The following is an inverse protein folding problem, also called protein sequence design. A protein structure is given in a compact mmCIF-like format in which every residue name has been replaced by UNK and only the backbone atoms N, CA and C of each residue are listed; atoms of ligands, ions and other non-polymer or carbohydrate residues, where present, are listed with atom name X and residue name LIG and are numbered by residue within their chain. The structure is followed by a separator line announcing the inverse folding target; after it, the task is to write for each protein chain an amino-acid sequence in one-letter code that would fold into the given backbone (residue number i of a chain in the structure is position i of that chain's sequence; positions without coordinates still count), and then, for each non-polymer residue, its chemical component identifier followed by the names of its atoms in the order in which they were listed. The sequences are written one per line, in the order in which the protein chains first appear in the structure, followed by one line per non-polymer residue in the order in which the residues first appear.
data_IF_107763096209
#
_entry.id   IF_107763096209
#
_cell.length_a   1.000
_cell.length_b   1.000
_cell.length_c   1.000
_cell.angle_alpha   90.00
_cell.angle_beta   90.00
_cell.angle_gamma   90.00
#
_symmetry.space_group_name_H-M   'P 1'
#
loop_
_entity.id
_entity.type
_entity.pdbx_description
1 polymer ?
#
# COMPACT_ATOMS: atom_id res chain seq x y z
N UNK A 1 -55.40 7.54 42.76
CA UNK A 1 -56.66 7.13 42.01
C UNK A 1 -55.96 6.23 41.28
N UNK A 2 -56.08 5.01 41.49
CA UNK A 2 -57.53 4.00 41.23
C UNK A 2 -57.74 3.55 39.61
N UNK A 3 -57.54 2.89 39.11
CA UNK A 3 -57.69 1.49 39.07
C UNK A 3 -57.42 0.83 37.73
N UNK A 4 -56.26 -0.68 37.66
CA UNK A 4 -57.45 -2.19 38.01
C UNK A 4 -57.49 -2.33 36.29
N UNK A 5 -57.86 -3.45 35.94
CA UNK A 5 -57.11 -5.31 36.34
C UNK A 5 -56.66 -5.55 35.18
N UNK A 6 -55.65 -6.00 35.15
CA UNK A 6 -55.65 -8.35 35.44
C UNK A 6 -56.53 -8.77 34.26
N UNK A 7 -56.11 -10.03 33.56
CA UNK A 7 -55.08 -11.28 33.90
C UNK A 7 -54.85 -12.09 32.71
N UNK A 8 -54.42 -12.65 32.31
CA UNK A 8 -53.34 -13.64 33.07
C UNK A 8 -53.12 -14.90 32.00
N UNK A 9 -52.51 -15.88 32.57
CA UNK A 9 -52.13 -17.66 31.91
C UNK A 9 -50.79 -17.98 31.95
N UNK A 10 -50.57 -18.86 32.77
CA UNK A 10 -49.34 -19.58 33.22
C UNK A 10 -48.83 -20.41 32.69
N UNK A 11 -47.67 -21.39 32.32
CA UNK A 11 -47.00 -22.26 31.33
C UNK A 11 -47.13 -23.32 32.10
N UNK A 12 -46.26 -24.42 30.55
CA UNK A 12 -45.72 -25.50 31.17
C UNK A 12 -44.71 -26.48 30.99
N UNK A 13 -44.49 -27.13 31.82
CA UNK A 13 -43.02 -27.79 31.85
C UNK A 13 -43.08 -28.92 31.59
N UNK A 14 -42.59 -30.07 31.35
CA UNK A 14 -41.86 -31.72 31.36
C UNK A 14 -41.27 -31.96 29.93
N UNK A 15 -39.82 -32.63 30.23
CA UNK A 15 -39.25 -33.83 31.05
C UNK A 15 -39.69 -34.79 30.18
N UNK A 16 -38.50 -35.50 30.24
CA UNK A 16 -38.12 -37.15 30.34
C UNK A 16 -38.21 -38.00 28.65
N UNK A 17 -36.55 -38.17 28.58
CA UNK A 17 -35.96 -39.78 28.40
C UNK A 17 -36.53 -40.76 27.76
N UNK A 18 -35.78 -41.81 27.33
CA UNK A 18 -36.06 -43.27 26.89
C UNK A 18 -35.81 -43.46 25.23
N UNK A 19 -34.19 -43.84 24.95
CA UNK A 19 -33.53 -45.73 24.99
C UNK A 19 -34.01 -46.28 23.68
N UNK A 20 -32.98 -46.95 22.92
CA UNK A 20 -33.05 -48.38 22.48
C UNK A 20 -33.22 -48.68 21.07
N UNK A 21 -31.83 -49.07 20.47
CA UNK A 21 -31.59 -49.47 19.33
C UNK A 21 -32.29 -51.21 19.58
N UNK A 22 -31.97 -51.99 18.29
CA UNK A 22 -30.86 -52.05 17.11
C UNK A 22 -32.02 -52.61 15.68
N UNK A 23 -31.66 -52.31 14.71
CA UNK A 23 -31.80 -53.72 13.87
C UNK A 23 -30.69 -53.66 12.57
N UNK A 24 -30.13 -54.53 11.82
CA UNK A 24 -29.59 -54.59 10.68
C UNK A 24 -29.29 -54.29 9.56
N UNK A 25 -28.97 -53.84 8.47
CA UNK A 25 -27.98 -54.28 7.45
C UNK A 25 -26.27 -53.78 7.44
N UNK A 26 -25.60 -54.82 6.39
CA UNK A 26 -24.23 -54.90 6.43
C UNK A 26 -24.29 -55.99 4.93
N UNK A 27 -23.37 -55.82 3.91
CA UNK A 27 -22.59 -54.71 3.65
C UNK A 27 -22.20 -54.93 2.09
N UNK A 28 -21.66 -53.95 1.26
CA UNK A 28 -20.30 -54.32 0.74
C UNK A 28 -20.10 -53.05 -0.29
N UNK A 29 -19.24 -52.59 0.05
CA UNK A 29 -17.99 -52.55 -1.64
C UNK A 29 -16.72 -51.72 -0.75
N UNK A 30 -15.41 -52.77 -0.72
CA UNK A 30 -14.28 -51.91 -0.48
C UNK A 30 -13.68 -51.57 -1.44
N UNK A 31 -13.09 -49.86 -1.07
CA UNK A 31 -12.53 -49.26 -1.46
C UNK A 31 -11.23 -48.52 -0.92
N UNK A 32 -9.94 -49.47 -0.96
CA UNK A 32 -8.58 -49.14 -0.45
C UNK A 32 -8.61 -47.70 -0.42
N UNK A 33 -8.20 -46.87 0.40
CA UNK A 33 -7.02 -45.77 0.56
C UNK A 33 -6.20 -45.56 0.05
N UNK A 34 -5.65 -45.01 -0.91
CA UNK A 34 -4.05 -44.64 -2.26
C UNK A 34 -3.78 -43.94 -0.24
N UNK A 35 -2.55 -44.86 0.32
CA UNK A 35 -1.84 -44.01 0.97
C UNK A 35 -1.24 -43.08 0.33
N UNK A 36 -1.64 -41.45 0.77
CA UNK A 36 -0.90 -40.51 -0.17
C UNK A 36 0.61 -40.62 1.06
N UNK A 37 1.88 -40.62 0.54
CA UNK A 37 3.08 -40.12 1.34
C UNK A 37 3.11 -38.54 2.04
N UNK A 38 2.56 -38.70 2.86
CA UNK A 38 2.84 -37.24 3.47
C UNK A 38 4.45 -36.79 3.23
N UNK A 39 5.09 -36.26 2.09
CA UNK A 39 6.29 -35.49 2.44
C UNK A 39 5.97 -34.61 3.61
N UNK A 40 6.59 -34.35 4.72
CA UNK A 40 7.08 -33.35 5.95
C UNK A 40 7.67 -32.09 5.13
N UNK A 41 6.78 -31.00 4.21
CA UNK A 41 7.68 -29.83 3.92
C UNK A 41 7.88 -29.41 5.34
N UNK A 42 9.32 -28.70 5.31
CA UNK A 42 9.51 -28.37 6.42
C UNK A 42 8.44 -27.15 6.74
N UNK A 43 7.79 -26.84 7.89
CA UNK A 43 6.79 -26.37 8.01
C UNK A 43 8.15 -24.76 8.59
N UNK A 44 8.58 -23.62 7.32
CA UNK A 44 8.49 -22.15 6.99
C UNK A 44 6.88 -21.18 7.40
N UNK A 45 7.14 -20.86 8.69
CA UNK A 45 6.00 -19.85 8.90
C UNK A 45 5.24 -19.83 7.88
N UNK A 46 3.88 -20.21 7.32
CA UNK A 46 3.16 -18.95 6.98
C UNK A 46 3.59 -17.95 6.35
N UNK A 47 3.97 -17.32 4.84
CA UNK A 47 4.52 -15.92 4.45
C UNK A 47 3.23 -15.11 4.62
N UNK A 48 3.09 -14.34 5.47
CA UNK A 48 2.74 -13.16 5.55
C UNK A 48 2.35 -12.67 4.18
N UNK A 49 0.35 -12.43 3.92
CA UNK A 49 0.02 -12.45 2.90
C UNK A 49 1.10 -10.95 2.49
N UNK A 50 1.13 -10.34 1.17
CA UNK A 50 2.20 -9.21 0.67
C UNK A 50 0.88 -7.94 1.57
N UNK A 51 1.96 -7.13 1.63
CA UNK A 51 0.69 -5.56 1.18
C UNK A 51 0.68 -4.86 0.26
N UNK A 52 1.60 -5.21 -0.87
CA UNK A 52 1.01 -5.12 -2.63
C UNK A 52 1.41 -6.00 -3.46
N UNK A 53 0.45 -6.93 -4.04
CA UNK A 53 0.99 -7.78 -5.56
C UNK A 53 0.20 -7.53 -6.44
N UNK A 54 1.38 -7.93 -7.25
CA UNK A 54 0.52 -7.29 -8.72
C UNK A 54 1.30 -8.42 -9.47
N UNK A 55 0.49 -9.49 -10.58
CA UNK A 55 0.36 -11.00 -11.27
C UNK A 55 0.39 -10.03 -12.56
N UNK A 56 1.09 -10.06 -13.75
CA UNK A 56 1.09 -10.04 -15.03
C UNK A 56 0.72 -9.02 -15.26
N UNK A 57 0.57 -7.75 -14.62
CA UNK A 57 -0.34 -6.44 -14.63
C UNK A 57 0.21 -5.69 -16.02
N UNK A 58 -0.85 -5.91 -16.67
CA UNK A 58 -0.60 -5.40 -18.13
C UNK A 58 -1.06 -3.90 -18.24
N UNK A 59 -1.02 -2.52 -19.23
CA UNK A 59 -1.52 -1.65 -19.58
C UNK A 59 -1.15 -1.06 -21.12
N UNK A 60 -2.67 -1.14 -21.27
CA UNK A 60 -2.41 -0.34 -22.96
C UNK A 60 -3.35 0.93 -23.22
N UNK A 61 -2.55 2.10 -23.76
CA UNK A 61 -3.52 3.51 -23.80
C UNK A 61 -3.92 3.59 -25.12
N UNK A 62 -4.86 3.64 -25.43
CA UNK A 62 -5.08 4.58 -27.18
C UNK A 62 -5.02 5.82 -26.83
N UNK A 63 -3.90 6.43 -27.46
CA UNK A 63 -3.57 7.41 -27.88
C UNK A 63 -4.81 8.18 -28.88
N UNK A 64 -4.47 10.14 -28.89
CA UNK A 64 -5.64 10.61 -29.63
C UNK A 64 -5.47 10.39 -31.01
N UNK A 65 -5.04 9.87 -31.73
CA UNK A 65 -4.33 9.44 -33.15
C UNK A 65 -5.31 7.72 -33.08
N UNK A 66 -6.20 7.15 -32.54
CA UNK A 66 -6.27 5.69 -31.97
C UNK A 66 -5.38 4.64 -31.86
N UNK A 67 -3.85 4.95 -32.37
CA UNK A 67 -2.77 3.94 -31.64
C UNK A 67 -3.05 3.25 -30.40
N UNK A 68 -3.25 1.96 -30.42
CA UNK A 68 -2.92 1.58 -29.20
C UNK A 68 -1.18 1.45 -28.61
N UNK A 69 -1.19 1.89 -27.57
CA UNK A 69 0.22 1.80 -26.68
C UNK A 69 0.55 1.06 -25.32
N UNK A 70 1.13 0.07 -25.69
CA UNK A 70 1.32 -0.86 -24.16
C UNK A 70 2.61 0.05 -23.51
N UNK A 71 2.18 0.12 -22.06
CA UNK A 71 2.50 1.12 -21.29
C UNK A 71 3.28 0.33 -20.29
N UNK A 72 2.26 -0.57 -19.93
CA UNK A 72 2.90 -1.98 -18.93
C UNK A 72 2.95 -3.25 -19.48
N UNK A 73 3.76 -4.05 -20.09
CA UNK A 73 3.88 -5.28 -20.37
C UNK A 73 4.21 -6.34 -19.46
N UNK A 74 3.28 -7.17 -18.86
CA UNK A 74 3.42 -7.87 -17.57
C UNK A 74 4.42 -7.40 -16.11
N UNK A 75 3.87 -6.75 -15.56
CA UNK A 75 4.49 -6.34 -14.27
C UNK A 75 4.24 -7.09 -13.33
N UNK A 76 5.33 -8.05 -12.52
CA UNK A 76 5.02 -8.72 -11.56
C UNK A 76 5.82 -8.57 -10.30
N UNK A 77 5.30 -7.84 -9.23
CA UNK A 77 5.90 -7.28 -8.01
C UNK A 77 5.08 -8.08 -6.76
N UNK A 78 5.94 -7.86 -5.88
CA UNK A 78 5.62 -8.07 -4.53
C UNK A 78 6.23 -7.22 -3.44
N UNK A 79 5.59 -6.59 -2.26
CA UNK A 79 6.06 -5.74 -1.51
C UNK A 79 5.58 -6.42 -0.07
N UNK A 80 6.24 -7.20 0.56
CA UNK A 80 5.86 -7.22 2.17
C UNK A 80 5.32 -6.68 3.01
N UNK A 81 4.55 -6.47 3.96
CA UNK A 81 4.35 -5.75 4.95
C UNK A 81 5.26 -5.25 5.88
N UNK A 82 5.09 -4.35 6.53
CA UNK A 82 6.39 -3.68 7.72
C UNK A 82 7.06 -3.31 6.78
N UNK A 83 7.65 -3.15 5.68
CA UNK A 83 8.98 -2.41 4.77
C UNK A 83 8.50 -1.47 3.92
N UNK A 84 9.86 -0.76 3.75
CA UNK A 84 9.64 0.24 2.44
C UNK A 84 10.75 -0.51 1.78
N UNK A 85 9.98 -0.49 0.41
CA UNK A 85 10.43 -0.56 -0.52
C UNK A 85 10.47 0.27 -2.17
N UNK A 86 11.30 0.33 -2.83
CA UNK A 86 11.58 1.57 -3.81
C UNK A 86 11.48 1.11 -4.97
N UNK A 87 11.06 1.60 -6.05
CA UNK A 87 10.28 1.15 -7.48
C UNK A 87 11.15 1.99 -7.97
N UNK A 88 12.10 1.55 -8.70
CA UNK A 88 13.60 2.24 -9.74
C UNK A 88 13.56 2.08 -10.92
N UNK A 89 14.08 3.16 -11.66
CA UNK A 89 13.93 2.71 -13.85
C UNK A 89 14.35 4.33 -13.87
N UNK A 90 14.45 4.31 -15.61
CA UNK A 90 14.47 5.53 -16.29
C UNK A 90 13.35 6.35 -16.44
N UNK A 91 13.61 7.63 -16.90
CA UNK A 91 12.29 8.17 -16.89
C UNK A 91 11.33 7.51 -17.62
N UNK A 92 10.35 7.82 -17.84
CA UNK A 92 9.32 7.22 -18.77
C UNK A 92 9.10 5.75 -18.67
N UNK A 93 9.74 5.16 -18.52
CA UNK A 93 9.85 3.38 -18.37
C UNK A 93 8.42 3.07 -17.45
N UNK A 94 7.35 4.08 -16.93
CA UNK A 94 6.17 3.71 -16.49
C UNK A 94 5.78 3.59 -14.86
N UNK A 95 7.11 3.51 -14.63
CA UNK A 95 7.12 3.91 -12.85
C UNK A 95 5.70 3.98 -12.15
N UNK A 96 5.29 5.91 -12.43
CA UNK A 96 3.62 6.79 -11.61
C UNK A 96 2.88 5.95 -12.49
N UNK A 97 2.90 5.38 -13.48
CA UNK A 97 1.78 4.60 -13.93
C UNK A 97 1.32 3.19 -13.43
N UNK A 98 2.44 2.60 -13.44
CA UNK A 98 2.38 0.91 -12.26
C UNK A 98 1.90 1.69 -11.12
N UNK A 99 2.51 2.74 -9.98
CA UNK A 99 2.11 3.40 -9.17
C UNK A 99 0.38 3.32 -9.27
N UNK A 100 -0.09 4.02 -10.45
CA UNK A 100 -1.68 4.72 -10.21
C UNK A 100 -2.33 3.55 -10.72
N UNK A 101 -1.83 2.61 -11.01
CA UNK A 101 -2.53 1.03 -11.55
C UNK A 101 -2.70 0.28 -10.08
N UNK A 102 -1.39 0.31 -9.38
CA UNK A 102 -1.73 -0.35 -7.93
C UNK A 102 -2.56 0.82 -6.91
N UNK A 103 -2.91 1.94 -7.21
CA UNK A 103 -3.79 2.78 -6.46
C UNK A 103 -5.00 2.49 -7.01
N UNK A 104 -5.40 1.93 -8.26
CA UNK A 104 -7.00 1.75 -8.60
C UNK A 104 -7.16 2.97 -9.35
N UNK A 105 -6.10 3.61 -10.01
CA UNK A 105 -6.31 5.23 -10.12
C UNK A 105 -6.98 4.61 -12.30
N UNK A 106 -6.36 3.50 -12.21
CA UNK A 106 -5.56 3.09 -13.76
C UNK A 106 -6.45 1.78 -13.52
N UNK A 107 -7.75 1.14 -14.52
CA UNK A 107 -7.80 -0.13 -14.55
C UNK A 107 -6.68 -0.72 -15.53
N UNK A 108 -5.90 -2.16 -14.89
CA UNK A 108 -5.22 -2.83 -15.56
C UNK A 108 -6.09 -4.05 -17.05
N UNK A 109 -5.49 -3.26 -18.28
CA UNK A 109 -5.76 -4.04 -19.38
C UNK A 109 -5.42 -6.09 -18.93
N UNK A 110 -4.55 -6.07 -18.82
CA UNK A 110 -4.50 -7.64 -18.42
C UNK A 110 -3.95 -8.29 -16.48
N UNK A 111 -3.66 -9.16 -16.09
CA UNK A 111 -3.32 -9.67 -14.95
C UNK A 111 -4.22 -8.62 -14.01
N UNK A 112 -3.58 -9.19 -12.38
CA UNK A 112 -4.68 -8.54 -11.29
C UNK A 112 -4.08 -7.83 -10.07
N UNK A 113 -3.88 -6.89 -9.62
CA UNK A 113 -3.70 -6.46 -8.33
C UNK A 113 -3.91 -6.51 -6.78
N UNK A 114 -3.52 -6.75 -6.48
CA UNK A 114 -4.17 -6.80 -4.50
C UNK A 114 -3.23 -5.78 -3.95
N UNK A 115 -4.16 -5.23 -3.12
CA UNK A 115 -3.33 -4.07 -2.12
C UNK A 115 -3.93 -3.98 -0.89
N UNK A 116 -3.21 -4.38 0.19
CA UNK A 116 -3.71 -4.44 1.50
C UNK A 116 -4.10 -2.72 1.66
N UNK A 117 -5.58 -2.97 1.72
CA UNK A 117 -6.81 -1.31 2.40
C UNK A 117 -6.69 -0.96 3.61
N UNK A 118 -6.93 0.13 4.04
CA UNK A 118 -6.66 1.37 3.16
C UNK A 118 -5.34 1.41 2.38
N UNK A 119 -5.18 1.96 1.38
CA UNK A 119 -4.03 3.01 0.99
C UNK A 119 -4.16 4.46 0.71
N UNK A 120 -3.24 5.20 0.90
CA UNK A 120 -2.87 6.25 0.77
C UNK A 120 -1.86 7.17 -0.11
N UNK A 121 -1.95 7.52 -1.00
CA UNK A 121 -1.03 8.10 -2.14
C UNK A 121 -0.70 9.55 -2.49
N UNK A 122 0.53 9.33 -2.68
CA UNK A 122 1.27 10.82 -2.42
C UNK A 122 1.49 11.16 -4.19
N UNK A 123 0.85 12.44 -4.85
CA UNK A 123 1.54 12.75 -5.97
C UNK A 123 2.45 13.19 -6.51
N UNK A 124 3.38 13.25 -7.60
CA UNK A 124 4.89 13.79 -7.74
C UNK A 124 4.67 15.27 -7.68
N UNK A 125 3.34 15.59 -8.04
CA UNK A 125 3.84 17.18 -8.06
C UNK A 125 2.20 17.59 -6.96
N UNK A 126 2.84 18.37 -5.73
CA UNK A 126 1.69 18.79 -4.30
C UNK A 126 1.18 19.59 -4.87
N UNK A 127 0.96 20.54 -6.04
CA UNK A 127 0.08 21.58 -6.30
C UNK A 127 -1.28 20.40 -7.10
N UNK A 128 -1.21 19.57 -7.34
CA UNK A 128 -1.91 18.59 -7.67
C UNK A 128 -2.95 17.90 -6.93
N UNK A 129 -2.61 17.77 -5.69
CA UNK A 129 -3.27 16.98 -4.37
C UNK A 129 -3.52 18.40 -3.05
N UNK A 130 -2.75 19.18 -3.17
CA UNK A 130 -3.23 20.06 -1.88
C UNK A 130 -4.44 21.02 -2.64
N UNK A 131 -5.34 21.04 -1.58
CA UNK A 131 -6.55 21.64 -2.43
C UNK A 131 -7.53 22.21 -1.32
N UNK A 132 -7.00 22.48 0.01
CA UNK A 132 -8.24 22.87 1.11
C UNK A 132 -7.27 24.30 1.10
N UNK A 133 -8.12 25.93 1.96
CA UNK A 133 -7.47 26.71 1.99
C UNK A 133 -6.18 27.27 3.04
N UNK A 134 -6.06 26.14 4.02
CA UNK A 134 -5.16 26.14 5.42
C UNK A 134 -4.41 24.44 5.23
N UNK A 135 -3.25 24.48 5.68
CA UNK A 135 -2.45 23.18 6.03
C UNK A 135 -3.58 22.48 6.85
N UNK A 136 -3.62 23.03 8.09
CA UNK A 136 -4.89 22.19 8.78
C UNK A 136 -5.95 21.41 8.25
N UNK A 137 -7.29 22.50 7.57
CA UNK A 137 -8.17 22.16 6.85
C UNK A 137 -7.75 20.68 6.04
N UNK A 138 -6.57 20.84 5.09
CA UNK A 138 -5.70 20.26 3.86
C UNK A 138 -5.71 18.46 4.33
N UNK A 139 -4.89 18.70 5.38
CA UNK A 139 -4.61 17.47 5.81
C UNK A 139 -5.79 16.59 6.51
N UNK A 140 -6.73 17.46 7.41
CA UNK A 140 -7.76 17.08 7.75
C UNK A 140 -8.62 16.18 6.78
N UNK A 141 -8.83 16.94 5.68
CA UNK A 141 -9.58 16.71 4.28
C UNK A 141 -9.40 15.01 4.10
N UNK A 142 -8.25 14.37 4.29
CA UNK A 142 -8.60 12.79 3.91
C UNK A 142 -9.10 12.25 5.34
N UNK A 143 -9.09 12.70 5.93
CA UNK A 143 -9.67 11.86 6.99
C UNK A 143 -11.50 12.02 7.21
N UNK A 144 -11.58 12.90 6.65
CA UNK A 144 -13.28 13.30 6.54
C UNK A 144 -14.42 11.97 5.62
N UNK A 145 -13.65 11.32 4.85
CA UNK A 145 -14.40 9.68 4.99
C UNK A 145 -14.09 8.50 6.19
N UNK A 146 -13.74 8.99 7.17
CA UNK A 146 -13.53 8.18 8.11
C UNK A 146 -14.70 9.25 9.60
N UNK A 147 -15.58 7.89 10.09
CA UNK A 147 -16.48 8.71 10.90
C UNK A 147 -15.76 8.80 12.35
N UNK A 148 -14.62 9.99 12.29
CA UNK A 148 -14.02 10.12 13.71
C UNK A 148 -14.20 11.10 14.54
N UNK A 149 -14.37 11.47 15.78
CA UNK A 149 -14.31 12.14 16.37
C UNK A 149 -13.53 13.27 16.54
N UNK A 150 -13.94 14.69 16.27
CA UNK A 150 -13.43 15.64 16.05
C UNK A 150 -12.21 15.72 16.96
N UNK A 151 -11.66 15.19 18.39
CA UNK A 151 -10.50 15.11 18.99
C UNK A 151 -9.42 14.53 18.41
N UNK A 152 -10.13 13.31 17.74
CA UNK A 152 -9.23 12.33 17.34
C UNK A 152 -8.42 12.86 15.57
N UNK A 153 -9.27 13.73 15.17
CA UNK A 153 -9.19 14.58 13.84
C UNK A 153 -8.06 15.73 14.22
N UNK A 154 -8.17 16.05 15.09
CA UNK A 154 -6.94 17.13 15.40
C UNK A 154 -5.85 16.39 16.04
N UNK A 155 -6.14 15.26 16.49
CA UNK A 155 -5.14 14.55 17.28
C UNK A 155 -4.20 14.11 16.37
N UNK A 156 -5.01 13.37 15.04
CA UNK A 156 -3.84 13.14 13.74
C UNK A 156 -3.17 14.14 12.61
N UNK A 157 -3.87 15.08 12.64
CA UNK A 157 -3.26 16.09 11.91
C UNK A 157 -2.07 16.73 12.86
N UNK A 158 -2.36 17.14 13.91
CA UNK A 158 -0.74 18.21 14.87
C UNK A 158 0.07 16.99 15.03
N UNK A 159 -0.33 15.59 14.93
CA UNK A 159 0.98 14.50 15.05
C UNK A 159 1.05 14.17 13.91
N UNK A 160 0.67 14.32 12.72
CA UNK A 160 1.04 14.15 11.23
C UNK A 160 1.84 15.46 10.75
N UNK A 161 0.78 16.58 11.10
CA UNK A 161 1.86 17.86 10.78
C UNK A 161 3.59 18.05 11.41
N UNK A 162 3.28 17.68 12.65
CA UNK A 162 4.67 17.69 13.56
C UNK A 162 5.60 16.73 13.37
N UNK A 163 5.24 15.53 12.73
CA UNK A 163 5.90 14.67 11.60
C UNK A 163 6.94 14.93 10.56
N UNK A 164 6.40 15.68 9.95
CA UNK A 164 7.09 16.35 9.02
C UNK A 164 7.46 17.77 8.91
N UNK A 165 7.35 18.12 10.28
CA UNK A 165 7.90 19.92 10.37
C UNK A 165 6.85 21.15 10.22
N UNK A 166 5.75 20.89 9.85
CA UNK A 166 4.92 21.47 9.26
C UNK A 166 3.75 22.05 10.52
N UNK A 167 3.99 21.98 11.79
CA UNK A 167 2.77 22.20 12.71
C UNK A 167 2.64 23.66 12.85
N UNK A 168 3.84 24.62 12.71
CA UNK A 168 3.89 25.80 12.95
C UNK A 168 2.74 26.48 11.61
N UNK A 169 3.24 25.98 10.69
CA UNK A 169 2.29 26.39 9.63
C UNK A 169 0.76 26.31 9.37
N UNK A 170 0.32 25.49 10.31
CA UNK A 170 -1.08 25.14 10.36
C UNK A 170 -2.09 25.60 9.82
N UNK A 171 -2.27 26.59 10.38
CA UNK A 171 -3.35 27.88 10.08
C UNK A 171 -2.74 28.64 8.71
N UNK A 172 -1.30 28.76 8.20
CA UNK A 172 -1.20 28.93 6.74
C UNK A 172 -1.97 28.89 5.94
N UNK A 173 -2.03 29.96 4.66
CA UNK A 173 -2.70 29.70 3.87
C UNK A 173 -1.71 28.38 2.53
N UNK A 174 -2.54 27.63 1.78
CA UNK A 174 -1.55 27.07 1.56
C UNK A 174 -1.09 27.19 -0.14
N UNK A 175 -1.72 28.47 -0.50
CA UNK A 175 -1.10 29.34 -1.97
C UNK A 175 0.15 29.59 -1.49
N UNK A 176 0.80 30.19 -0.28
CA UNK A 176 1.51 30.83 0.62
C UNK A 176 3.11 30.01 0.64
N UNK A 177 2.49 28.97 0.65
CA UNK A 177 3.69 27.64 0.70
C UNK A 177 4.71 27.60 -0.53
N UNK A 178 6.05 27.06 -0.36
CA UNK A 178 6.85 26.38 -1.64
C UNK A 178 6.34 25.48 -2.05
N UNK A 179 7.20 24.11 -2.73
CA UNK A 179 6.49 23.32 -3.20
C UNK A 179 6.85 22.38 -2.24
N UNK A 180 8.37 22.61 -2.14
CA UNK A 180 8.95 21.60 -0.64
C UNK A 180 7.56 21.81 0.36
N UNK A 181 7.13 22.89 0.77
CA UNK A 181 6.11 22.50 2.05
C UNK A 181 4.64 21.90 1.42
N UNK A 182 4.57 22.38 0.22
CA UNK A 182 3.10 21.40 -0.12
C UNK A 182 3.47 19.92 -0.20
N UNK A 183 4.50 19.53 -0.77
CA UNK A 183 5.11 18.51 -0.58
C UNK A 183 4.90 17.49 0.86
N UNK A 184 5.67 18.66 1.78
CA UNK A 184 5.44 17.87 3.22
C UNK A 184 3.99 17.96 3.69
N UNK A 185 3.32 18.63 3.16
CA UNK A 185 1.50 19.17 3.33
C UNK A 185 0.73 17.69 2.94
N UNK A 186 1.25 17.45 1.48
CA UNK A 186 0.54 15.91 1.29
C UNK A 186 0.84 14.92 1.57
N UNK A 187 2.17 14.63 1.86
CA UNK A 187 2.91 13.40 2.60
C UNK A 187 1.79 14.04 4.20
N UNK A 188 1.91 14.35 5.33
CA UNK A 188 1.19 14.53 6.86
C UNK A 188 -0.46 14.04 6.28
N UNK A 189 -0.94 14.91 5.08
CA UNK A 189 -2.19 14.00 4.66
C UNK A 189 -2.10 12.61 4.30
N UNK A 190 -1.20 11.59 3.92
CA UNK A 190 -1.27 10.36 3.63
C UNK A 190 -0.96 9.90 4.94
N UNK A 191 0.26 10.50 5.91
CA UNK A 191 0.41 9.78 7.52
C UNK A 191 -0.79 9.85 8.22
N UNK A 192 -1.62 11.11 8.15
CA UNK A 192 -2.67 10.90 8.91
C UNK A 192 -3.96 10.13 9.01
N UNK A 193 -4.15 9.73 7.61
CA UNK A 193 -5.24 8.63 7.12
C UNK A 193 -4.82 7.47 7.77
N UNK A 194 -3.66 7.07 8.31
CA UNK A 194 -3.25 5.27 9.03
C UNK A 194 -3.29 4.35 8.42
N UNK A 195 -3.03 4.39 6.68
CA UNK A 195 -3.29 3.76 6.10
C UNK A 195 -2.09 2.01 6.03
N UNK A 196 -2.61 1.21 5.61
CA UNK A 196 -2.26 0.56 5.35
C UNK A 196 -0.53 0.24 4.40
N UNK A 197 -1.07 0.46 3.33
CA UNK A 197 -0.03 1.37 2.32
C UNK A 197 -0.09 2.62 1.99
N UNK A 198 1.15 2.98 1.90
CA UNK A 198 2.15 4.47 1.29
C UNK A 198 2.56 4.02 -0.23
N UNK A 199 2.02 4.70 -0.91
CA UNK A 199 2.52 5.40 -2.23
C UNK A 199 2.70 6.33 -2.60
N UNK A 200 3.87 6.21 -3.01
CA UNK A 200 4.82 7.43 -2.98
C UNK A 200 5.48 7.66 -3.75
N UNK A 201 4.88 8.42 -5.11
CA UNK A 201 5.50 9.40 -6.00
C UNK A 201 6.47 10.31 -6.27
N UNK A 202 8.12 10.00 -6.07
CA UNK A 202 9.04 11.14 -6.03
C UNK A 202 8.44 11.85 -5.52
N UNK A 203 9.04 10.95 -3.31
CA UNK A 203 8.72 11.85 -2.48
C UNK A 203 9.82 13.36 -1.91
N UNK A 204 10.73 13.18 -2.55
CA UNK A 204 11.83 13.77 -2.50
C UNK A 204 11.81 15.01 -3.60
N UNK A 205 11.64 15.12 -4.29
CA UNK A 205 11.82 15.61 -5.68
C UNK A 205 11.78 17.22 -5.57
N UNK A 206 11.16 17.91 -4.25
CA UNK A 206 11.11 19.46 -4.07
C UNK A 206 11.84 19.68 -3.06
N UNK A 207 12.51 19.19 -1.86
CA UNK A 207 13.04 19.06 -0.81
C UNK A 207 14.26 19.41 -1.02
N UNK A 208 15.11 20.25 -0.33
CA UNK A 208 16.66 19.82 0.09
C UNK A 208 16.71 18.53 1.08
N UNK A 209 18.05 18.68 0.88
CA UNK A 209 18.68 17.08 1.70
C UNK A 209 18.22 17.17 3.38
N UNK A 210 17.99 18.34 3.91
CA UNK A 210 17.75 18.30 5.50
C UNK A 210 16.32 17.90 5.45
N UNK A 211 15.16 18.83 4.42
CA UNK A 211 14.00 18.22 4.81
C UNK A 211 13.59 16.79 3.49
N UNK A 212 14.30 16.38 2.80
CA UNK A 212 14.00 14.80 2.68
C UNK A 212 14.26 14.07 3.99
N UNK A 213 15.58 14.63 4.29
CA UNK A 213 15.76 13.32 5.62
C UNK A 213 14.31 13.03 7.03
N UNK A 214 13.87 14.53 6.96
CA UNK A 214 13.34 14.82 7.88
C UNK A 214 11.98 13.92 7.17
N UNK A 215 11.40 14.14 6.37
CA UNK A 215 10.32 13.21 5.39
C UNK A 215 9.96 11.48 5.61
N UNK A 216 11.48 11.21 5.10
CA UNK A 216 12.23 10.19 4.71
C UNK A 216 12.08 9.46 6.37
N UNK A 217 12.33 10.01 7.74
CA UNK A 217 11.99 9.49 9.13
C UNK A 217 11.01 9.42 9.17
N UNK A 218 9.52 10.29 8.50
CA UNK A 218 8.03 10.76 9.05
C UNK A 218 7.94 9.69 8.90
N UNK A 219 8.41 8.88 7.11
CA UNK A 219 7.45 7.44 6.27
C UNK A 219 8.15 6.34 7.43
N UNK A 220 8.97 6.48 7.87
CA UNK A 220 10.08 5.18 8.22
C UNK A 220 9.41 4.91 9.53
N UNK A 221 9.16 6.14 10.46
CA UNK A 221 8.53 5.78 11.95
C UNK A 221 7.01 5.41 11.56
N UNK A 222 6.13 5.90 10.69
CA UNK A 222 4.83 5.15 10.10
C UNK A 222 5.14 3.68 10.06
N UNK A 223 5.96 2.88 9.46
CA UNK A 223 6.00 1.84 8.60
C UNK A 223 6.49 1.10 9.89
N UNK A 224 7.78 1.23 10.76
CA UNK A 224 8.05 0.72 11.71
C UNK A 224 6.92 0.65 13.19
N UNK A 225 6.30 1.55 13.33
CA UNK A 225 5.21 1.80 14.30
C UNK A 225 4.00 0.61 15.08
N UNK A 226 3.60 -0.30 13.66
CA UNK A 226 2.53 -1.53 13.77
C UNK A 226 3.18 -2.35 13.57
N UNK A 227 4.16 -2.13 12.33
CA UNK A 227 4.78 -3.51 11.51
C UNK A 227 3.74 -3.79 10.29
N UNK A 228 2.31 -3.50 10.13
CA UNK A 228 1.56 -3.64 9.21
C UNK A 228 1.77 -2.52 8.21
N UNK A 229 1.87 -1.46 8.23
CA UNK A 229 2.04 -0.50 6.92
C UNK A 229 3.07 -0.56 6.43
N UNK A 230 2.99 -1.12 4.62
CA UNK A 230 4.21 -0.69 3.73
C UNK A 230 4.52 0.26 2.91
N UNK A 231 5.48 0.91 2.37
CA UNK A 231 5.63 2.02 1.87
C UNK A 231 6.30 1.49 0.02
N UNK A 232 5.53 1.94 -0.68
CA UNK A 232 6.03 1.78 -2.12
C UNK A 232 6.71 3.35 -2.59
N UNK A 233 7.87 3.75 -2.87
CA UNK A 233 8.18 4.65 -2.99
C UNK A 233 9.15 4.95 -4.37
N UNK A 234 8.06 5.40 -5.48
CA UNK A 234 8.61 5.83 -6.53
C UNK A 234 10.27 6.83 -6.45
N UNK A 235 11.33 6.23 -7.60
CA UNK A 235 12.04 7.42 -7.30
C UNK A 235 13.07 6.74 -8.81
N UNK A 236 13.91 7.79 -8.63
CA UNK A 236 14.78 7.68 -10.19
C UNK A 236 16.61 7.67 -9.09
N UNK A 237 16.47 7.81 -8.03
CA UNK A 237 17.74 8.53 -7.17
C UNK A 237 18.33 7.21 -6.84
N UNK A 238 19.70 6.37 -6.99
CA UNK A 238 19.92 5.57 -6.47
C UNK A 238 20.43 5.70 -4.86
N UNK A 239 20.95 7.10 -4.43
CA UNK A 239 21.56 6.77 -3.45
C UNK A 239 20.36 7.20 -2.41
N UNK A 240 19.02 6.95 -2.68
CA UNK A 240 18.27 6.80 -1.75
C UNK A 240 17.63 5.24 -1.68
N UNK A 241 18.33 4.39 -2.08
CA UNK A 241 18.09 2.94 -1.92
C UNK A 241 18.47 2.93 -0.23
N UNK A 242 19.46 3.45 0.02
CA UNK A 242 19.70 3.36 1.56
C UNK A 242 18.74 3.55 2.49
N UNK A 243 17.99 3.87 2.55
CA UNK A 243 16.54 3.59 3.12
C UNK A 243 15.57 2.75 2.74
N UNK A 244 15.93 1.56 2.18
CA UNK A 244 14.93 0.43 2.39
C UNK A 244 14.85 -0.68 2.29
N UNK A 245 14.14 -1.20 2.08
CA UNK A 245 14.32 -2.46 2.92
C UNK A 245 14.46 -3.70 1.74
N UNK A 246 13.81 -3.11 0.34
CA UNK A 246 14.01 -3.91 -0.47
C UNK A 246 13.31 -3.17 -2.11
N UNK A 247 13.84 -3.30 -3.16
CA UNK A 247 13.84 -2.50 -4.40
C UNK A 247 13.34 -3.33 -5.67
N UNK A 248 12.63 -2.32 -6.86
CA UNK A 248 12.67 -3.23 -8.02
C UNK A 248 12.63 -2.32 -8.54
N UNK A 249 13.18 -2.82 -9.80
CA UNK A 249 13.72 -2.17 -11.24
C UNK A 249 13.01 -2.32 -12.42
N UNK A 250 12.79 -1.24 -13.01
CA UNK A 250 11.66 -1.23 -13.85
C UNK A 250 12.53 -0.66 -15.54
N UNK A 251 12.13 -1.04 -16.65
CA UNK A 251 12.44 -0.48 -18.06
C UNK A 251 11.36 -1.16 -18.73
N UNK A 252 11.14 -0.25 -19.71
CA UNK A 252 10.44 0.04 -21.06
C UNK A 252 8.55 -0.55 -20.65
N UNK A 253 8.31 -0.40 -19.27
CA UNK A 253 7.18 -1.25 -18.98
C UNK A 253 7.40 -2.71 -18.33
N UNK A 254 8.64 -2.34 -18.09
CA UNK A 254 9.01 -4.51 -17.50
C UNK A 254 9.35 -4.14 -16.16
N UNK A 255 9.52 -5.52 -15.35
CA UNK A 255 10.27 -5.36 -14.32
C UNK A 255 11.18 -6.64 -14.62
N UNK A 256 12.32 -5.66 -14.25
CA UNK A 256 13.81 -6.33 -15.07
C UNK A 256 14.06 -7.47 -13.24
N UNK A 257 13.66 -6.61 -12.57
CA UNK A 257 14.42 -7.87 -11.41
C UNK A 257 13.83 -6.98 -9.91
N UNK A 258 13.79 -7.72 -8.87
CA UNK A 258 12.94 -7.28 -7.23
C UNK A 258 13.88 -8.13 -6.81
N UNK A 259 14.20 -7.26 -5.24
CA UNK A 259 14.92 -8.31 -4.16
C UNK A 259 15.59 -6.90 -3.24
N UNK A 260 16.63 -7.71 -2.60
CA UNK A 260 17.37 -6.60 -1.66
C UNK A 260 18.00 -5.58 -2.16
N UNK A 261 18.64 -4.87 -1.34
CA UNK A 261 18.71 -3.79 -2.11
C UNK A 261 20.42 -3.69 -2.90
N UNK A 262 20.87 -4.33 -2.43
CA UNK A 262 22.41 -5.11 -2.33
C UNK A 262 22.45 -5.59 -3.93
N UNK A 263 21.51 -6.44 -3.73
CA UNK A 263 21.57 -7.26 -5.34
C UNK A 263 21.04 -6.13 -6.61
N UNK A 264 19.73 -5.47 -6.05
CA UNK A 264 19.39 -4.37 -6.86
C UNK A 264 20.72 -3.20 -7.35
N UNK A 265 21.23 -2.91 -6.25
CA UNK A 265 22.49 -1.65 -6.83
C UNK A 265 23.10 -2.37 -7.51
N UNK A 266 23.73 -3.61 -6.83
CA UNK A 266 24.42 -4.32 -8.25
C UNK A 266 24.29 -4.61 -9.73
N UNK A 267 22.84 -5.09 -9.92
CA UNK A 267 22.52 -4.84 -11.29
C UNK A 267 22.24 -3.88 -12.06
N UNK A 268 21.88 -2.72 -11.19
CA UNK A 268 21.60 -1.42 -11.93
C UNK A 268 23.38 -0.81 -12.27
N UNK A 269 24.54 -0.51 -11.20
CA UNK A 269 25.89 -0.61 -11.15
C UNK A 269 26.19 -0.77 -12.56
N UNK A 270 25.98 -2.26 -12.54
CA UNK A 270 26.32 -3.31 -14.17
C UNK A 270 25.92 -2.73 -15.34
N UNK A 271 24.94 -2.59 -14.99
CA UNK A 271 23.68 -1.79 -16.37
C UNK A 271 24.51 -0.10 -16.82
N UNK A 272 24.65 0.55 -15.92
CA UNK A 272 24.82 1.71 -16.11
C UNK A 272 26.53 1.67 -16.62
N UNK A 273 27.75 0.97 -16.21
CA UNK A 273 28.59 0.54 -16.45
C UNK A 273 29.18 0.61 -18.22
N UNK A 274 28.02 -0.34 -18.42
CA UNK A 274 28.09 -1.11 -19.81
C UNK A 274 27.64 -0.29 -20.64
N UNK A 275 26.70 0.78 -20.36
CA UNK A 275 26.24 1.94 -21.25
C UNK A 275 27.32 2.77 -20.98
N UNK A 276 27.82 3.09 -20.61
CA UNK A 276 29.55 4.49 -20.24
C UNK A 276 30.36 3.84 -21.40
N UNK A 277 30.52 2.19 -21.36
CA UNK A 277 31.57 1.74 -22.04
C UNK A 277 31.35 1.54 -23.45
N UNK A 278 30.15 2.05 -24.16
CA UNK A 278 30.31 2.50 -25.19
C UNK A 278 29.83 3.53 -26.18
N UNK A 279 30.91 4.90 -24.88
CA UNK A 279 31.03 5.91 -25.80
C UNK A 279 32.75 6.21 -26.03
N UNK A 280 32.88 5.14 -25.60
CA UNK A 280 34.65 5.49 -25.27
C UNK A 280 35.00 4.46 -26.09
N UNK A 281 34.76 4.55 -28.01
CA UNK A 281 35.65 4.18 -29.23
C UNK A 281 35.39 4.93 -30.45
#
# INVERSE_FOLDING_TARGET
MAHGLAAGGGPLHCCACASSTPTTARPILDVTPLRILRVRASASPPLASPAIEGRDVGLTVTTRRGRMLPVLKGCSLHVPPGQIWMLLGPNGCGKSTLLKVLAGFLNPSAGTVYINRPCSYVFQNPDHQVVMPTVESDVAFGLGKLNLPLDEVKSRVSKSLDAVGMLSYSQRPIQTLSGGQKQRVAIAGALAEASKVLLLDELTTFLDEHDQMGVIKAVRNSVAADGEVAALWVTHRLEELRYADGAIYMEDGQIIIQGDVSTISRVIKRKQARHFGHFEL
#
